data_IF_004865277934
#
_entry.id   IF_004865277934
#
_cell.length_a   1.000
_cell.length_b   1.000
_cell.length_c   1.000
_cell.angle_alpha   90.00
_cell.angle_beta   90.00
_cell.angle_gamma   90.00
#
_symmetry.space_group_name_H-M   'P 1'
#
loop_
_entity.id
_entity.type
_entity.pdbx_description
1 polymer ?
#
# COMPACT_ATOMS: atom_id res chain seq x y z
N UNK A 1 18.85 23.75 9.97
CA UNK A 1 18.47 22.65 9.27
C UNK A 1 18.57 22.44 7.82
N UNK A 2 19.11 21.38 6.79
CA UNK A 2 18.87 21.43 5.97
C UNK A 2 17.03 19.82 5.90
N UNK A 3 16.83 19.57 4.66
CA UNK A 3 16.10 18.37 4.88
C UNK A 3 16.92 17.39 4.55
N UNK A 4 17.69 16.87 4.45
CA UNK A 4 18.27 15.46 4.23
C UNK A 4 18.34 15.43 5.95
N UNK A 5 19.21 16.42 6.72
CA UNK A 5 19.25 15.81 8.14
C UNK A 5 17.60 16.15 9.29
N UNK A 6 17.06 16.59 8.29
CA UNK A 6 15.54 16.68 9.22
C UNK A 6 14.90 14.82 8.87
N UNK A 7 15.24 14.37 7.69
CA UNK A 7 14.94 13.24 7.17
C UNK A 7 15.60 12.08 8.32
N UNK A 8 16.91 12.09 8.56
CA UNK A 8 18.27 11.10 8.90
C UNK A 8 17.17 11.08 10.63
N UNK A 9 16.35 12.43 11.22
CA UNK A 9 16.54 12.61 12.31
C UNK A 9 15.24 11.81 12.18
N UNK A 10 14.22 12.42 11.41
CA UNK A 10 13.16 11.46 11.79
C UNK A 10 12.91 9.95 11.47
N UNK A 11 14.14 9.34 10.47
CA UNK A 11 14.61 7.82 10.41
C UNK A 11 14.88 7.20 11.74
N UNK A 12 15.72 8.19 12.26
CA UNK A 12 16.85 7.33 13.17
C UNK A 12 15.87 7.30 15.17
N UNK A 13 15.16 8.51 14.51
CA UNK A 13 14.26 8.14 16.20
C UNK A 13 13.40 7.17 15.61
N UNK A 14 12.73 6.00 14.65
CA UNK A 14 11.98 5.55 13.94
C UNK A 14 10.45 5.51 13.89
N UNK A 15 10.32 6.80 13.63
CA UNK A 15 9.32 7.54 13.80
C UNK A 15 8.84 7.32 12.37
N UNK A 16 9.26 6.95 11.02
CA UNK A 16 8.70 6.01 10.19
C UNK A 16 8.15 5.21 10.36
N UNK A 17 9.03 3.85 11.22
CA UNK A 17 8.60 2.71 10.81
C UNK A 17 7.25 2.56 12.04
N UNK A 18 7.35 3.56 12.92
CA UNK A 18 6.30 3.26 13.75
C UNK A 18 4.75 4.02 12.95
N UNK A 19 5.22 4.96 12.27
CA UNK A 19 4.04 5.46 11.14
C UNK A 19 3.87 4.29 10.25
N UNK A 20 4.05 4.10 9.52
CA UNK A 20 4.83 2.70 8.78
C UNK A 20 3.57 1.42 9.13
N UNK A 21 4.07 1.21 10.79
CA UNK A 21 3.06 0.11 10.68
C UNK A 21 1.74 0.45 11.28
N UNK A 22 1.60 1.54 12.34
CA UNK A 22 0.04 2.46 12.17
C UNK A 22 -0.64 2.10 11.38
N UNK A 23 -0.14 2.97 9.91
CA UNK A 23 -1.28 2.74 8.46
C UNK A 23 -0.96 1.53 8.48
N UNK A 24 -0.69 0.27 8.64
CA UNK A 24 -0.76 -0.90 7.90
C UNK A 24 -1.89 -1.69 8.97
N UNK A 25 -1.77 -1.28 10.35
CA UNK A 25 -3.09 -2.10 11.15
C UNK A 25 -3.64 -1.14 10.89
N UNK A 26 -4.36 0.06 10.80
CA UNK A 26 -5.33 0.81 10.36
C UNK A 26 -6.07 0.17 9.26
N UNK A 27 -5.26 -0.35 7.92
CA UNK A 27 -5.82 -1.00 6.83
C UNK A 27 -6.09 -1.91 7.26
N UNK A 28 -5.19 -2.95 8.05
CA UNK A 28 -5.62 -4.53 8.22
C UNK A 28 -7.43 -4.24 8.82
N UNK A 29 -7.35 -3.42 9.71
CA UNK A 29 -8.65 -3.01 10.69
C UNK A 29 -9.70 -2.54 9.66
N UNK A 30 -9.42 -2.05 8.39
CA UNK A 30 -10.57 -1.96 7.68
C UNK A 30 -11.31 -2.65 6.84
N UNK A 31 -12.66 -2.55 7.05
CA UNK A 31 -13.54 -3.21 6.55
C UNK A 31 -13.81 -3.29 5.22
N UNK A 32 -12.65 -3.99 4.24
CA UNK A 32 -12.99 -3.35 2.63
C UNK A 32 -13.02 -4.84 1.88
N UNK A 33 -14.06 -5.45 2.70
CA UNK A 33 -14.67 -6.63 1.83
C UNK A 33 -14.81 -6.46 0.16
N UNK A 34 -14.97 -5.36 -0.22
CA UNK A 34 -14.22 -5.39 -1.72
C UNK A 34 -13.36 -5.69 -2.45
N UNK A 35 -12.31 -5.52 -1.71
CA UNK A 35 -11.15 -5.34 -1.92
C UNK A 35 -10.55 -7.76 -1.57
N UNK A 36 -11.45 -7.83 -0.23
CA UNK A 36 -11.34 -9.07 -0.02
C UNK A 36 -11.67 -10.06 -1.24
N UNK A 37 -13.13 -9.93 -1.72
CA UNK A 37 -13.97 -10.38 -2.80
C UNK A 37 -12.95 -10.39 -3.99
N UNK A 38 -12.39 -9.20 -4.44
CA UNK A 38 -11.28 -9.05 -5.46
C UNK A 38 -10.19 -10.14 -5.43
N UNK A 39 -9.40 -10.27 -4.65
CA UNK A 39 -8.09 -10.92 -4.09
C UNK A 39 -8.77 -12.37 -3.75
N UNK A 40 -9.90 -12.95 -3.57
CA UNK A 40 -10.12 -14.27 -3.92
C UNK A 40 -10.53 -14.62 -5.11
N UNK A 41 -11.78 -13.62 -5.93
CA UNK A 41 -11.71 -13.95 -7.69
C UNK A 41 -10.24 -14.09 -8.28
N UNK A 42 -9.01 -13.25 -7.51
CA UNK A 42 -7.97 -13.27 -8.39
C UNK A 42 -6.92 -14.33 -7.83
N UNK A 43 -7.15 -14.88 -7.08
CA UNK A 43 -6.40 -16.09 -6.69
C UNK A 43 -7.43 -17.69 -7.33
N UNK A 44 -8.80 -17.51 -7.28
CA UNK A 44 -9.13 -18.68 -8.04
C UNK A 44 -8.93 -18.60 -9.49
N UNK A 45 -8.97 -17.40 -10.35
CA UNK A 45 -8.29 -17.31 -11.56
C UNK A 45 -6.94 -17.83 -11.78
N UNK A 46 -5.94 -17.67 -10.68
CA UNK A 46 -4.74 -17.89 -10.96
C UNK A 46 -4.52 -19.15 -10.68
N UNK A 47 -5.55 -20.06 -9.73
CA UNK A 47 -4.90 -21.39 -9.20
C UNK A 47 -6.23 -22.30 -10.70
N UNK A 48 -7.32 -21.76 -10.86
CA UNK A 48 -8.15 -22.33 -12.30
C UNK A 48 -6.19 -22.79 -13.15
N UNK A 49 -5.76 -21.73 -13.35
CA UNK A 49 -4.74 -21.76 -14.56
C UNK A 49 -3.73 -22.74 -14.00
N UNK A 50 -3.10 -22.77 -12.92
CA UNK A 50 -2.35 -23.60 -12.16
C UNK A 50 -2.51 -24.06 -10.81
N UNK A 51 -3.51 -25.44 -10.94
CA UNK A 51 -4.26 -25.48 -9.46
C UNK A 51 -2.43 -26.11 -8.57
N UNK A 52 -1.64 -26.19 -8.94
CA UNK A 52 -0.11 -27.26 -8.42
C UNK A 52 0.27 -25.72 -7.43
N UNK A 53 -0.10 -24.82 -8.04
CA UNK A 53 0.64 -23.38 -7.22
C UNK A 53 -0.23 -23.73 -5.19
N UNK A 54 -1.25 -24.07 -5.14
CA UNK A 54 -1.97 -24.38 -3.93
C UNK A 54 -1.09 -25.91 -3.27
N UNK A 55 -0.84 -26.70 -3.77
CA UNK A 55 -0.27 -27.68 -2.76
C UNK A 55 1.21 -27.34 -2.74
N UNK A 56 1.72 -26.80 -3.75
CA UNK A 56 3.73 -26.77 -4.01
C UNK A 56 4.54 -25.48 -3.34
N UNK A 57 3.54 -23.97 -3.33
CA UNK A 57 4.30 -23.26 -2.85
C UNK A 57 3.18 -21.75 -2.92
N UNK A 58 2.58 -21.60 -1.60
CA UNK A 58 1.82 -20.34 -1.37
C UNK A 58 2.65 -19.27 -1.55
N UNK A 59 3.53 -19.28 -1.14
CA UNK A 59 4.39 -18.40 -1.51
C UNK A 59 4.98 -17.61 -2.77
N UNK A 60 4.54 -18.78 -3.63
CA UNK A 60 4.46 -18.41 -5.16
C UNK A 60 2.99 -17.68 -5.70
N UNK A 61 2.03 -18.17 -5.30
CA UNK A 61 0.80 -17.46 -5.25
C UNK A 61 0.69 -16.05 -4.66
N UNK A 62 1.04 -15.46 -3.74
CA UNK A 62 1.21 -14.60 -3.07
C UNK A 62 2.57 -13.91 -3.83
N UNK A 63 3.70 -13.88 -4.40
CA UNK A 63 4.25 -13.45 -5.61
C UNK A 63 4.10 -13.37 -7.01
N UNK A 64 3.43 -13.70 -6.96
CA UNK A 64 2.52 -13.56 -8.86
C UNK A 64 1.84 -12.41 -8.52
N UNK A 65 0.80 -13.04 -7.54
CA UNK A 65 -0.36 -11.82 -7.60
C UNK A 65 0.06 -10.58 -7.47
N UNK A 66 1.20 -10.06 -6.36
CA UNK A 66 2.41 -8.92 -6.33
C UNK A 66 2.88 -8.53 -7.20
N UNK A 67 3.43 -9.70 -8.21
CA UNK A 67 3.93 -8.98 -9.60
C UNK A 67 2.91 -8.55 -10.11
N UNK A 68 1.60 -9.03 -10.54
CA UNK A 68 0.58 -8.19 -11.15
C UNK A 68 -0.01 -7.03 -10.82
N UNK A 69 0.21 -7.08 -9.33
CA UNK A 69 -0.48 -5.90 -8.58
C UNK A 69 0.38 -4.59 -9.18
N UNK A 70 1.68 -4.70 -9.22
CA UNK A 70 2.88 -3.79 -9.33
C UNK A 70 3.05 -3.73 -10.72
N UNK A 71 3.08 -4.55 -11.51
CA UNK A 71 3.05 -3.97 -12.88
C UNK A 71 1.90 -3.39 -13.81
N UNK A 72 0.92 -3.80 -13.18
CA UNK A 72 -0.53 -2.65 -13.76
C UNK A 72 -0.54 -1.25 -13.32
N UNK A 73 0.40 -0.63 -12.08
CA UNK A 73 0.45 0.47 -11.77
C UNK A 73 1.48 1.56 -12.76
N UNK A 74 2.06 0.28 -13.52
CA UNK A 74 3.27 1.45 -14.37
C UNK A 74 2.26 1.33 -16.08
N UNK A 75 1.24 1.12 -16.35
CA UNK A 75 0.68 0.43 -17.52
C UNK A 75 -0.65 1.00 -17.87
N UNK A 76 -0.57 2.14 -18.92
CA UNK A 76 -2.41 2.49 -19.06
C UNK A 76 -2.30 1.24 -20.65
N UNK A 77 -3.74 1.01 -20.09
CA UNK A 77 -4.45 -0.55 -21.07
C UNK A 77 -5.19 0.51 -22.33
N UNK A 78 -4.81 0.19 -23.48
CA UNK A 78 -5.52 0.56 -24.65
C UNK A 78 -5.90 -0.72 -25.67
N UNK A 79 -6.91 -1.36 -25.21
CA UNK A 79 -6.86 -2.65 -25.45
C UNK A 79 -8.34 -3.30 -25.03
N UNK A 80 -8.61 -4.55 -25.28
CA UNK A 80 -10.04 -5.23 -24.28
C UNK A 80 -8.82 -5.94 -23.32
N UNK A 81 -9.47 -5.76 -21.77
CA UNK A 81 -8.97 -6.31 -20.97
C UNK A 81 -9.43 -7.87 -20.41
N UNK A 82 -8.76 -8.56 -20.43
CA UNK A 82 -9.03 -9.98 -19.77
C UNK A 82 -9.71 -9.50 -18.19
N UNK A 83 -10.50 -10.70 -18.01
CA UNK A 83 -11.46 -10.41 -16.53
C UNK A 83 -10.36 -10.61 -15.40
N UNK A 84 -8.76 -11.26 -14.99
CA UNK A 84 -7.61 -11.12 -14.52
C UNK A 84 -7.58 -9.43 -14.29
N UNK A 85 -7.16 -9.38 -15.58
CA UNK A 85 -7.01 -7.23 -15.90
C UNK A 85 -7.73 -6.52 -15.16
N UNK A 86 -8.94 -6.36 -15.50
CA UNK A 86 -10.20 -5.89 -14.87
C UNK A 86 -9.93 -6.01 -12.98
N UNK A 87 -10.13 -7.03 -12.68
CA UNK A 87 -9.77 -7.49 -11.07
C UNK A 87 -8.73 -6.57 -10.76
N UNK A 88 -7.36 -6.52 -11.29
CA UNK A 88 -6.38 -6.16 -11.14
C UNK A 88 -6.47 -4.63 -10.88
N UNK A 89 -6.59 -3.90 -11.80
CA UNK A 89 -6.98 -2.55 -12.29
C UNK A 89 -8.24 -2.26 -11.04
N UNK A 90 -8.70 -2.62 -10.83
CA UNK A 90 -10.33 -2.25 -9.67
C UNK A 90 -9.26 -2.25 -7.95
N UNK A 91 -8.54 -3.73 -7.87
CA UNK A 91 -7.97 -3.33 -6.19
C UNK A 91 -7.04 -2.54 -6.89
N UNK A 92 -6.39 -2.33 -8.00
CA UNK A 92 -5.17 -0.91 -7.53
C UNK A 92 -6.29 0.20 -7.73
N UNK A 93 -7.02 0.59 -7.97
CA UNK A 93 -7.94 1.77 -7.70
C UNK A 93 -8.58 2.04 -6.52
N UNK A 94 -8.70 0.84 -5.79
CA UNK A 94 -9.33 0.51 -4.30
C UNK A 94 -8.07 1.07 -3.22
N UNK A 95 -6.86 0.26 -3.71
CA UNK A 95 -5.69 0.69 -3.28
C UNK A 95 -4.91 2.20 -3.05
N UNK A 96 -5.23 2.61 -4.50
CA UNK A 96 -4.93 3.93 -4.49
C UNK A 96 -6.01 5.13 -3.76
N UNK A 97 -7.44 4.74 -4.14
CA UNK A 97 -8.29 5.76 -2.83
C UNK A 97 -8.46 5.27 -1.55
N UNK A 98 -7.57 4.17 -1.10
CA UNK A 98 -7.65 4.15 0.14
C UNK A 98 -6.00 4.93 1.01
N UNK A 99 -4.91 5.17 0.13
CA UNK A 99 -3.37 5.63 0.08
C UNK A 99 -3.90 7.19 0.03
N UNK A 100 -4.64 7.80 -1.25
CA UNK A 100 -5.30 9.34 -1.33
C UNK A 100 -5.86 9.37 0.12
N UNK A 101 -7.14 8.78 0.73
CA UNK A 101 -8.04 8.91 1.55
C UNK A 101 -7.04 9.29 3.07
N UNK A 102 -5.80 8.00 3.35
CA UNK A 102 -4.88 8.19 4.62
C UNK A 102 -4.03 8.90 4.74
N UNK A 103 -3.36 9.24 3.48
CA UNK A 103 -2.24 10.10 3.19
C UNK A 103 -2.56 11.40 3.11
N UNK A 104 -2.84 11.95 1.83
CA UNK A 104 -3.31 13.29 1.24
C UNK A 104 -4.74 14.01 1.47
N UNK A 105 -5.78 12.94 1.93
CA UNK A 105 -6.82 13.78 2.42
C UNK A 105 -6.93 13.70 3.69
N UNK A 106 -6.19 13.15 4.74
CA UNK A 106 -6.04 13.09 6.46
C UNK A 106 -5.43 13.85 7.35
N UNK A 107 -6.39 15.03 7.29
CA UNK A 107 -6.16 15.94 8.10
C UNK A 107 -4.95 16.00 9.63
N UNK A 108 -5.72 15.12 10.03
CA UNK A 108 -5.21 14.91 11.39
C UNK A 108 -3.55 14.36 11.31
N UNK A 109 -3.70 13.24 9.99
CA UNK A 109 -1.76 12.72 9.81
C UNK A 109 -1.09 13.89 9.50
N UNK A 110 -1.97 14.92 8.42
CA UNK A 110 -1.07 16.57 8.13
C UNK A 110 -0.63 17.14 8.85
N UNK A 111 -1.71 17.39 9.82
CA UNK A 111 -1.04 18.06 10.98
C UNK A 111 -0.08 17.55 11.98
N UNK A 112 -0.41 16.23 12.46
CA UNK A 112 0.19 15.44 13.29
C UNK A 112 1.94 15.92 12.86
N UNK A 113 2.20 15.27 11.46
CA UNK A 113 3.24 15.41 10.67
C UNK A 113 3.88 16.56 10.50
N UNK A 114 3.18 17.81 10.63
CA UNK A 114 3.19 19.63 10.47
C UNK A 114 3.75 19.95 11.80
N UNK A 115 3.34 19.33 13.04
CA UNK A 115 3.53 19.56 14.43
C UNK A 115 5.05 18.36 14.86
N UNK A 116 5.27 17.39 14.36
CA UNK A 116 6.91 16.72 14.81
C UNK A 116 7.58 17.08 13.87
N UNK A 117 7.45 18.00 12.33
CA UNK A 117 8.48 18.81 11.67
C UNK A 117 8.79 19.65 12.27
N UNK A 118 7.99 20.77 13.28
CA UNK A 118 8.28 21.70 13.83
C UNK A 118 9.17 21.54 15.00
N UNK A 119 8.76 20.41 15.59
CA UNK A 119 9.07 20.18 17.33
C UNK A 119 10.73 19.90 16.99
N UNK A 120 10.68 18.80 15.77
CA UNK A 120 12.14 18.40 15.56
C UNK A 120 13.24 19.64 14.89
N UNK A 121 12.40 20.54 14.65
CA UNK A 121 13.50 22.02 14.05
C UNK A 121 13.64 23.24 15.33
N UNK A 122 12.95 22.97 16.46
CA UNK A 122 13.03 23.64 17.55
C UNK A 122 13.84 23.12 18.76
N UNK A 123 13.86 21.89 18.75
CA UNK A 123 14.92 21.01 19.50
C UNK A 123 16.32 20.65 18.96
N UNK A 124 17.01 21.57 18.79
CA UNK A 124 18.23 22.15 18.26
C UNK A 124 18.88 23.69 18.14
N UNK A 125 18.17 24.15 19.01
CA UNK A 125 18.44 25.08 19.91
C UNK A 125 18.64 25.44 21.39
N UNK A 126 19.04 24.56 22.07
CA UNK A 126 19.72 23.55 23.61
C UNK A 126 20.81 23.38 23.71
#
# INVERSE_FOLDING_TARGET
MDAQTLVNKYKKEGLFDFKRRQLLDNFVASDDSKLNELLEKLIDLKVEKDPAILTQNKGRLVALIQTDLLKRQSSRPSGEKTQEEAIVDEINELLTRYVTKVVDDNKELNEELTSKLNEMKQGTDS
#
